data_IF_895123639430
#
_entry.id   IF_895123639430
#
_cell.length_a   1.000
_cell.length_b   1.000
_cell.length_c   1.000
_cell.angle_alpha   90.00
_cell.angle_beta   90.00
_cell.angle_gamma   90.00
#
_symmetry.space_group_name_H-M   'P 1'
#
loop_
_entity.id
_entity.type
_entity.pdbx_description
1 polymer ?
#
# COMPACT_ATOMS: atom_id res chain seq x y z
N UNK A 1 2.26 -21.22 -6.38
CA UNK A 1 1.25 -21.19 -5.96
C UNK A 1 0.78 -19.87 -5.87
N UNK A 2 -0.28 -19.18 -6.61
CA UNK A 2 -0.69 -17.94 -6.31
C UNK A 2 -1.22 -17.47 -5.36
N UNK A 3 -0.89 -17.48 -4.39
CA UNK A 3 -1.93 -16.71 -2.91
C UNK A 3 -2.52 -15.73 -3.37
N UNK A 4 -4.22 -15.81 -3.58
CA UNK A 4 -4.72 -14.63 -4.02
C UNK A 4 -5.31 -13.32 -3.07
N UNK A 5 -4.54 -13.84 -2.13
CA UNK A 5 -4.15 -12.71 -1.16
C UNK A 5 -3.38 -11.31 -0.96
N UNK A 6 -4.21 -10.01 -0.94
CA UNK A 6 -3.40 -9.06 -0.71
C UNK A 6 -3.72 -7.97 -2.11
N UNK A 7 -4.24 -8.12 -3.04
CA UNK A 7 -4.04 -7.07 -4.17
C UNK A 7 -4.72 -5.60 -3.81
N UNK A 8 -3.80 -4.99 -4.17
CA UNK A 8 -3.60 -3.66 -3.81
C UNK A 8 -3.38 -2.33 -5.41
N UNK A 9 -4.17 -1.38 -5.31
CA UNK A 9 -3.70 -0.18 -6.14
C UNK A 9 -3.61 0.90 -5.17
N UNK A 10 -2.50 1.65 -5.15
CA UNK A 10 -2.51 3.07 -4.92
C UNK A 10 -2.09 3.89 -5.93
N UNK A 11 -2.66 5.15 -5.95
CA UNK A 11 -2.22 6.66 -6.83
C UNK A 11 -2.91 7.76 -6.95
N UNK A 12 -2.50 8.75 -7.48
CA UNK A 12 -3.00 9.56 -7.86
C UNK A 12 -3.48 9.64 -9.40
N UNK A 13 -4.57 10.64 -9.29
CA UNK A 13 -5.58 10.82 -10.23
C UNK A 13 -6.05 12.61 -10.55
N UNK A 14 -5.70 12.83 -11.69
CA UNK A 14 -6.42 13.90 -11.68
C UNK A 14 -7.95 14.64 -12.33
N UNK A 15 -8.10 15.48 -12.44
CA UNK A 15 -9.50 15.78 -12.62
C UNK A 15 -10.19 14.99 -13.62
N UNK A 16 -9.53 15.50 -15.01
CA UNK A 16 -9.52 15.10 -16.44
C UNK A 16 -9.31 13.58 -16.51
N UNK A 17 -9.45 12.78 -16.08
CA UNK A 17 -8.70 11.18 -15.13
C UNK A 17 -10.27 10.87 -15.00
N UNK A 18 -10.79 11.44 -13.52
CA UNK A 18 -11.41 10.79 -12.89
C UNK A 18 -12.47 10.61 -13.12
N UNK A 19 -13.30 11.19 -13.88
CA UNK A 19 -15.22 10.55 -14.67
C UNK A 19 -14.59 9.09 -15.26
N UNK A 20 -13.57 9.48 -16.29
CA UNK A 20 -13.14 7.88 -17.05
C UNK A 20 -12.96 6.79 -16.56
N UNK A 21 -12.20 7.30 -15.26
CA UNK A 21 -11.47 5.75 -14.38
C UNK A 21 -12.86 5.33 -13.31
N UNK A 22 -13.88 6.05 -12.92
CA UNK A 22 -14.29 6.00 -12.09
C UNK A 22 -15.30 4.98 -11.81
N UNK A 23 -16.13 4.58 -13.09
CA UNK A 23 -16.47 3.20 -13.38
C UNK A 23 -15.50 1.81 -13.05
N UNK A 24 -14.61 2.02 -13.69
CA UNK A 24 -13.43 1.18 -13.40
C UNK A 24 -12.92 0.60 -11.79
N UNK A 25 -12.78 1.91 -11.09
CA UNK A 25 -12.24 1.77 -9.88
C UNK A 25 -13.48 1.29 -8.92
N UNK A 26 -14.85 1.78 -8.84
CA UNK A 26 -16.04 1.26 -8.21
C UNK A 26 -15.91 -0.25 -8.60
N UNK A 27 -16.02 -0.80 -9.64
CA UNK A 27 -15.74 -2.02 -9.32
C UNK A 27 -14.83 -3.09 -8.91
N UNK A 28 -13.41 -2.39 -9.02
CA UNK A 28 -12.70 -3.14 -8.61
C UNK A 28 -12.24 -3.22 -7.43
N UNK A 29 -12.73 -1.93 -6.37
CA UNK A 29 -12.25 -1.64 -5.03
C UNK A 29 -13.41 -2.96 -4.42
N UNK A 30 -13.89 -3.78 -5.15
CA UNK A 30 -14.42 -5.10 -4.20
C UNK A 30 -13.63 -5.67 -4.27
N UNK A 31 -12.90 -6.14 -5.18
CA UNK A 31 -11.69 -7.19 -4.80
C UNK A 31 -9.90 -6.32 -4.87
N UNK A 32 -10.00 -5.49 -5.09
CA UNK A 32 -8.57 -4.81 -5.17
C UNK A 32 -8.86 -3.29 -4.07
N UNK A 33 -7.70 -3.72 -2.62
CA UNK A 33 -7.62 -2.23 -1.91
C UNK A 33 -7.21 -1.40 -2.32
N UNK A 34 -8.18 -0.36 -2.61
CA UNK A 34 -7.50 1.16 -3.30
C UNK A 34 -7.51 1.93 -2.24
N UNK A 35 -5.98 2.94 -2.28
CA UNK A 35 -5.51 4.08 -1.76
C UNK A 35 -5.67 5.35 -3.06
N UNK A 36 -6.67 6.26 -2.89
CA UNK A 36 -6.93 7.07 -4.09
C UNK A 36 -6.13 8.24 -3.58
N UNK A 37 -5.41 9.30 -4.53
CA UNK A 37 -5.42 10.58 -4.13
C UNK A 37 -5.86 11.05 -5.39
N UNK A 38 -6.88 12.63 -5.03
CA UNK A 38 -7.10 13.16 -6.52
C UNK A 38 -6.81 14.80 -6.30
N UNK A 39 -6.26 15.28 -7.39
CA UNK A 39 -6.19 16.38 -6.93
C UNK A 39 -7.43 17.21 -7.98
N UNK A 40 -7.20 18.66 -7.53
CA UNK A 40 -7.68 19.66 -7.97
C UNK A 40 -9.41 19.69 -8.00
N UNK A 41 -10.09 18.39 -7.24
CA UNK A 41 -11.59 17.72 -6.94
C UNK A 41 -12.03 17.45 -5.34
N UNK A 42 -12.73 18.54 -4.91
CA UNK A 42 -13.29 18.39 -3.64
C UNK A 42 -14.47 17.02 -3.54
N UNK A 43 -15.06 16.93 -4.66
CA UNK A 43 -16.09 16.13 -4.74
C UNK A 43 -15.57 14.88 -5.30
N UNK A 44 -15.50 13.88 -4.58
CA UNK A 44 -15.20 12.41 -5.26
C UNK A 44 -15.72 11.52 -5.09
N UNK A 45 -16.21 10.39 -5.56
CA UNK A 45 -17.58 9.79 -5.20
C UNK A 45 -16.24 8.36 -4.67
N UNK A 46 -17.00 8.10 -3.73
CA UNK A 46 -16.78 6.51 -3.03
C UNK A 46 -16.54 5.65 -3.50
N UNK A 47 -15.44 5.74 -4.51
CA UNK A 47 -14.78 4.56 -5.34
C UNK A 47 -13.20 4.03 -5.13
N UNK A 48 -12.70 4.22 -3.93
CA UNK A 48 -11.64 3.64 -3.22
C UNK A 48 -11.75 3.01 -1.84
N UNK A 49 -11.23 2.54 -1.11
CA UNK A 49 -10.78 2.24 -0.07
C UNK A 49 -10.80 3.76 1.31
N UNK A 50 -9.74 4.27 0.50
CA UNK A 50 -9.24 5.47 1.15
C UNK A 50 -9.23 6.94 -0.13
N UNK A 51 -9.52 7.84 -0.09
CA UNK A 51 -9.20 8.85 -0.86
C UNK A 51 -9.19 10.17 -0.43
N UNK A 52 -7.77 10.66 -0.55
CA UNK A 52 -7.58 11.92 -0.02
C UNK A 52 -7.83 12.84 -1.31
N UNK A 53 -7.91 14.36 -1.00
CA UNK A 53 -7.71 15.10 -2.13
C UNK A 53 -6.37 16.83 -1.87
N UNK A 54 -6.23 16.88 -3.14
CA UNK A 54 -5.34 18.36 -2.76
C UNK A 54 -5.39 18.88 -4.18
N UNK A 55 -5.71 20.05 -3.91
CA UNK A 55 -6.01 21.50 -5.10
C UNK A 55 -4.61 21.69 -6.33
N UNK A 56 -3.31 21.03 -5.02
CA UNK A 56 -2.11 21.45 -6.11
C UNK A 56 -1.84 19.82 -6.80
N UNK A 57 -1.99 19.81 -8.31
CA UNK A 57 -1.18 18.45 -9.17
C UNK A 57 0.25 18.26 -8.49
N UNK A 58 0.11 16.94 -8.38
CA UNK A 58 1.88 16.49 -8.40
C UNK A 58 1.82 15.37 -9.57
N UNK A 59 2.95 14.68 -9.95
CA UNK A 59 3.06 13.50 -10.59
C UNK A 59 1.62 12.40 -11.04
N UNK A 60 1.09 11.89 -11.71
CA UNK A 60 0.52 11.05 -11.53
C UNK A 60 0.97 9.57 -11.43
N UNK A 61 0.87 9.18 -10.31
CA UNK A 61 1.93 7.98 -9.82
C UNK A 61 0.78 6.58 -9.63
N UNK A 62 0.50 5.67 -10.65
CA UNK A 62 0.18 4.49 -10.27
C UNK A 62 1.08 3.17 -10.13
N UNK A 63 0.52 2.42 -8.63
CA UNK A 63 1.27 1.24 -8.34
C UNK A 63 0.07 0.03 -8.06
N UNK A 64 0.27 -0.86 -8.32
CA UNK A 64 -0.17 -2.03 -8.55
C UNK A 64 0.75 -2.95 -8.16
N UNK A 65 0.10 -3.59 -6.84
CA UNK A 65 0.23 -5.29 -6.32
C UNK A 65 2.19 -4.74 -5.78
N UNK A 66 3.01 -3.65 -5.95
CA UNK A 66 4.25 -3.70 -6.19
C UNK A 66 5.22 -4.20 -7.80
N UNK A 67 4.21 -4.86 -8.72
CA UNK A 67 4.88 -5.48 -9.50
C UNK A 67 4.59 -4.29 -10.83
N UNK A 68 3.37 -3.52 -11.36
CA UNK A 68 3.58 -3.12 -12.08
C UNK A 68 3.17 -1.75 -11.47
N UNK A 69 3.47 -0.39 -11.90
CA UNK A 69 3.47 1.35 -12.04
C UNK A 69 3.51 1.86 -13.24
N UNK A 70 3.23 3.29 -12.94
CA UNK A 70 2.65 4.45 -13.95
C UNK A 70 3.44 5.28 -13.68
N UNK A 71 4.19 6.50 -14.08
CA UNK A 71 4.48 7.50 -13.70
C UNK A 71 4.35 8.62 -14.44
N UNK A 72 3.70 9.43 -14.89
CA UNK A 72 3.74 10.79 -15.87
C UNK A 72 4.02 12.16 -14.74
N UNK A 73 4.10 12.89 -15.31
CA UNK A 73 3.91 14.60 -14.77
C UNK A 73 3.16 15.23 -14.99
N UNK A 74 2.60 16.42 -14.05
CA UNK A 74 1.58 16.67 -14.72
C UNK A 74 1.38 17.63 -15.74
N UNK A 75 2.42 17.89 -16.61
CA UNK A 75 2.42 18.15 -18.39
C UNK A 75 1.80 17.47 -18.96
N UNK A 76 1.87 16.06 -19.08
CA UNK A 76 1.23 14.79 -19.55
C UNK A 76 -0.01 15.07 -19.87
N UNK A 77 -0.63 15.66 -19.46
CA UNK A 77 -2.18 16.05 -19.45
C UNK A 77 -2.96 17.19 -19.20
N UNK A 78 -1.78 18.22 -19.57
CA UNK A 78 -2.02 19.61 -19.46
C UNK A 78 -1.77 20.02 -21.13
N UNK A 79 -1.30 19.76 -22.13
CA UNK A 79 -1.55 20.05 -23.43
C UNK A 79 -2.18 18.75 -24.44
N UNK A 80 -2.52 19.12 -25.91
CA UNK A 80 -3.03 18.13 -26.30
C UNK A 80 -2.02 18.45 -27.45
N UNK A 81 -1.22 18.88 -27.65
CA UNK A 81 0.32 19.16 -28.11
C UNK A 81 1.47 18.35 -27.39
N UNK A 82 1.89 17.43 -28.43
CA UNK A 82 3.26 16.60 -27.47
C UNK A 82 4.01 17.72 -27.30
N UNK A 83 4.61 17.98 -25.96
CA UNK A 83 5.85 18.40 -25.61
C UNK A 83 7.07 17.47 -24.73
N UNK A 84 7.90 18.04 -25.27
CA UNK A 84 9.31 16.80 -24.49
C UNK A 84 9.11 16.66 -23.10
N UNK A 85 8.09 17.64 -22.92
CA UNK A 85 7.38 17.15 -21.07
C UNK A 85 6.45 16.22 -20.91
N UNK A 86 5.96 15.76 -21.80
CA UNK A 86 4.93 15.00 -22.32
C UNK A 86 4.77 13.37 -22.43
N UNK A 87 5.67 12.92 -21.05
CA UNK A 87 6.07 11.36 -21.31
C UNK A 87 5.63 10.89 -20.45
N UNK A 88 5.21 8.93 -20.26
CA UNK A 88 4.92 8.41 -19.01
C UNK A 88 5.54 7.19 -19.09
N UNK A 89 6.18 6.59 -18.10
CA UNK A 89 6.57 5.60 -17.58
C UNK A 89 5.99 4.28 -17.60
N UNK A 90 6.08 3.46 -17.83
CA UNK A 90 5.47 1.82 -17.62
C UNK A 90 6.27 1.20 -16.82
N UNK A 91 6.20 1.17 -15.73
CA UNK A 91 7.63 0.82 -14.54
C UNK A 91 7.43 -0.90 -14.35
N UNK A 92 8.20 -1.89 -14.39
CA UNK A 92 8.33 -2.91 -13.50
C UNK A 92 9.57 -3.32 -12.66
N UNK A 93 10.79 -2.38 -12.81
CA UNK A 93 11.68 -2.51 -11.87
C UNK A 93 11.46 -2.15 -10.38
N UNK A 94 11.89 -3.14 -9.47
CA UNK A 94 11.65 -3.18 -8.11
C UNK A 94 11.84 -1.79 -7.43
N UNK A 95 12.82 -1.52 -7.43
CA UNK A 95 13.62 -0.63 -6.89
C UNK A 95 13.05 0.53 -7.22
N UNK A 96 12.72 1.04 -8.63
CA UNK A 96 12.29 2.02 -8.71
C UNK A 96 10.88 2.31 -8.49
N UNK A 97 9.95 1.35 -8.08
CA UNK A 97 8.59 1.11 -7.68
C UNK A 97 8.56 1.15 -6.07
N UNK A 98 9.80 0.81 -5.89
CA UNK A 98 9.75 0.52 -4.03
C UNK A 98 9.82 2.39 -3.67
N UNK A 99 10.80 3.13 -4.59
CA UNK A 99 11.01 4.64 -4.76
C UNK A 99 9.86 5.20 -4.59
N UNK A 100 8.96 5.29 -5.45
CA UNK A 100 7.62 5.35 -5.82
C UNK A 100 6.77 5.37 -4.71
N UNK A 101 6.70 4.10 -4.47
CA UNK A 101 5.62 3.82 -3.36
C UNK A 101 5.98 4.68 -2.38
N UNK A 102 7.22 4.64 -1.51
CA UNK A 102 7.84 5.66 -0.57
C UNK A 102 7.31 6.83 -0.74
N UNK A 103 7.23 7.25 -2.04
CA UNK A 103 7.21 8.58 -2.34
C UNK A 103 6.03 8.77 -2.14
N UNK A 104 4.82 8.09 -2.79
CA UNK A 104 3.46 8.50 -2.42
C UNK A 104 2.91 8.30 -1.35
N UNK A 105 3.78 7.72 -0.30
CA UNK A 105 3.09 7.19 0.97
C UNK A 105 3.04 8.41 2.10
N UNK A 106 5.12 8.71 1.80
CA UNK A 106 5.65 9.52 2.86
C UNK A 106 5.63 11.08 2.27
N UNK A 107 5.80 11.50 0.99
CA UNK A 107 5.76 12.57 0.90
C UNK A 107 4.43 13.19 0.36
N UNK A 108 3.64 12.35 -0.79
CA UNK A 108 2.49 12.83 -1.37
C UNK A 108 1.18 12.33 -0.48
N UNK A 109 0.76 11.64 0.07
CA UNK A 109 -0.44 11.04 1.13
C UNK A 109 -0.58 11.85 2.00
N UNK A 110 0.62 12.76 2.84
CA UNK A 110 0.37 12.98 3.76
C UNK A 110 -0.41 14.43 3.86
N UNK A 111 -0.11 14.90 2.40
CA UNK A 111 -0.35 16.12 1.94
C UNK A 111 -1.74 16.64 1.42
N UNK A 112 -2.30 15.51 1.62
CA UNK A 112 -3.48 15.67 1.05
C UNK A 112 -4.75 15.70 1.92
N UNK A 113 -5.73 16.22 1.94
CA UNK A 113 -7.42 16.07 2.64
C UNK A 113 -7.45 14.99 3.06
N UNK A 114 -8.34 14.15 4.03
CA UNK A 114 -8.88 12.64 4.06
C UNK A 114 -10.36 13.23 4.11
N UNK A 115 -10.73 12.82 2.73
CA UNK A 115 -12.60 13.58 2.35
C UNK A 115 -13.17 11.45 2.34
N UNK A 116 -12.63 10.58 2.73
CA UNK A 116 -12.93 9.28 2.93
C UNK A 116 -12.28 7.89 3.16
N UNK A 117 -12.83 7.71 4.38
CA UNK A 117 -12.11 6.44 4.34
C UNK A 117 -13.60 4.97 4.66
N UNK A 118 -13.14 3.99 3.86
CA UNK A 118 -14.43 2.83 4.14
C UNK A 118 -14.40 2.61 5.40
N UNK A 119 -15.38 2.15 6.37
CA UNK A 119 -15.45 2.18 7.28
C UNK A 119 -15.92 0.41 7.36
N UNK A 120 -15.21 -0.23 8.44
CA UNK A 120 -16.35 -1.74 8.80
C UNK A 120 -15.32 -2.12 9.55
N UNK A 121 -15.77 -3.82 9.69
CA UNK A 121 -15.20 -4.67 10.75
C UNK A 121 -13.95 -5.46 9.86
N UNK A 122 -13.49 -5.58 10.33
CA UNK A 122 -11.81 -6.21 9.38
C UNK A 122 -12.18 -8.17 9.41
N UNK A 123 -12.80 -8.27 8.00
CA UNK A 123 -13.22 -9.70 7.64
C UNK A 123 -11.94 -10.39 7.30
N UNK A 124 -11.75 -11.58 8.18
CA UNK A 124 -10.65 -12.51 8.23
C UNK A 124 -11.16 -13.92 7.40
N UNK A 125 -10.20 -14.38 7.11
CA UNK A 125 -9.02 -14.12 6.95
C UNK A 125 -8.57 -12.71 5.92
N UNK A 126 -7.45 -12.42 6.24
CA UNK A 126 -7.06 -11.11 5.73
C UNK A 126 -5.46 -10.52 5.20
N UNK A 127 -5.33 -10.36 3.83
CA UNK A 127 -3.80 -10.44 3.82
C UNK A 127 -3.63 -9.30 3.46
N UNK A 128 -2.37 -8.76 3.55
CA UNK A 128 -1.12 -7.72 3.38
C UNK A 128 -0.14 -7.86 2.87
N UNK A 129 0.35 -7.12 1.92
CA UNK A 129 1.40 -6.88 1.05
C UNK A 129 1.89 -5.77 1.97
N UNK A 130 1.47 -4.75 2.10
CA UNK A 130 2.27 -3.85 3.12
C UNK A 130 1.79 -3.69 4.35
N UNK A 131 3.09 -3.72 5.26
CA UNK A 131 3.20 -3.97 6.81
C UNK A 131 2.74 -2.81 7.48
N UNK A 132 2.67 -1.40 7.01
CA UNK A 132 1.57 -0.13 7.35
C UNK A 132 0.26 -0.50 7.28
N UNK A 133 -0.01 -0.91 5.92
CA UNK A 133 -1.65 -1.45 6.45
C UNK A 133 -2.23 -2.26 7.99
N UNK A 134 -1.44 -3.39 7.62
CA UNK A 134 -1.32 -4.32 8.55
C UNK A 134 -1.07 -3.83 10.17
N UNK A 135 -0.45 -2.80 10.33
CA UNK A 135 -0.07 -1.86 11.19
C UNK A 135 -1.36 -1.15 11.89
N UNK A 136 -1.51 -0.51 11.18
CA UNK A 136 -2.88 0.05 10.82
C UNK A 136 -3.74 -0.47 10.84
N UNK A 137 -4.29 -1.80 10.71
CA UNK A 137 -5.55 -2.42 11.35
C UNK A 137 -5.29 -2.96 12.53
N UNK A 138 -4.09 -3.49 12.87
CA UNK A 138 -3.48 -3.83 14.39
C UNK A 138 -3.92 -3.03 15.11
N UNK A 139 -3.54 -1.58 15.47
CA UNK A 139 -4.05 -0.43 15.93
C UNK A 139 -5.56 0.00 16.35
N UNK A 140 -6.32 -0.06 15.01
CA UNK A 140 -7.39 0.68 15.12
C UNK A 140 -8.65 -0.67 15.73
N UNK A 141 -8.11 -1.91 15.33
CA UNK A 141 -8.73 -3.08 15.81
C UNK A 141 -8.32 -4.36 16.59
N UNK A 142 -7.18 -3.13 17.57
CA UNK A 142 -6.96 -4.51 18.82
C UNK A 142 -7.00 -5.85 18.01
N UNK A 143 -6.07 -5.66 17.66
CA UNK A 143 -5.36 -7.66 17.04
C UNK A 143 -4.15 -7.89 17.00
N UNK A 144 -3.47 -7.79 18.47
CA UNK A 144 -2.51 -8.27 19.36
C UNK A 144 -3.26 -9.39 19.88
N UNK A 145 -2.20 -10.78 19.79
CA UNK A 145 -2.64 -12.14 20.14
C UNK A 145 -3.36 -13.19 18.71
N UNK A 146 -3.78 -12.03 17.77
CA UNK A 146 -4.32 -12.61 16.32
C UNK A 146 -3.01 -13.65 15.67
N UNK A 147 -3.32 -14.87 15.56
CA UNK A 147 -2.87 -15.69 14.66
C UNK A 147 -1.91 -15.14 13.29
N UNK A 148 -1.20 -15.10 12.71
CA UNK A 148 -0.32 -14.71 11.53
C UNK A 148 0.07 -16.05 10.64
N UNK A 149 -0.34 -15.68 9.21
CA UNK A 149 1.08 -16.34 8.55
C UNK A 149 1.73 -15.40 7.91
N UNK A 150 2.72 -15.31 7.65
CA UNK A 150 4.09 -14.62 7.07
C UNK A 150 4.76 -15.69 5.89
N UNK A 151 4.71 -14.88 4.84
CA UNK A 151 5.91 -15.27 3.81
C UNK A 151 6.68 -14.16 3.30
N UNK A 152 7.91 -14.88 3.26
CA UNK A 152 9.05 -13.65 2.72
C UNK A 152 10.35 -14.32 2.78
N UNK A 153 11.47 -13.47 3.76
CA UNK A 153 12.67 -14.32 3.71
C UNK A 153 13.35 -13.33 4.83
N UNK A 154 14.41 -13.87 5.56
CA UNK A 154 15.23 -13.67 6.64
C UNK A 154 16.03 -12.33 5.78
N UNK A 155 16.03 -11.02 6.52
CA UNK A 155 17.16 -10.25 6.50
C UNK A 155 18.52 -10.67 5.59
N UNK A 156 19.36 -11.14 7.12
CA UNK A 156 20.56 -11.24 6.74
C UNK A 156 21.23 -12.32 5.80
N UNK A 157 20.53 -13.74 5.77
CA UNK A 157 21.01 -14.77 4.75
C UNK A 157 19.70 -14.43 3.82
N UNK A 158 19.04 -13.80 3.90
CA UNK A 158 18.29 -13.91 2.18
C UNK A 158 17.28 -15.10 1.96
N UNK A 159 17.20 -15.84 2.82
CA UNK A 159 16.61 -17.50 2.95
C UNK A 159 14.99 -17.17 2.58
N UNK A 160 14.51 -17.86 2.25
CA UNK A 160 13.01 -17.78 1.58
C UNK A 160 12.69 -18.55 3.41
N UNK A 161 11.56 -17.51 3.81
CA UNK A 161 10.84 -18.38 5.37
C UNK A 161 9.54 -18.15 5.40
N UNK A 162 8.80 -19.17 5.41
CA UNK A 162 7.28 -19.13 5.98
C UNK A 162 7.25 -19.58 7.54
N UNK A 163 6.36 -18.47 8.10
CA UNK A 163 6.45 -18.08 9.74
C UNK A 163 5.00 -18.20 9.83
N UNK A 164 4.14 -18.99 10.96
CA UNK A 164 3.26 -18.95 11.62
C UNK A 164 3.40 -18.98 13.10
N UNK A 165 2.61 -17.85 13.45
CA UNK A 165 2.87 -17.22 14.64
C UNK A 165 1.50 -16.41 15.23
N UNK A 166 1.66 -15.64 16.86
CA UNK A 166 1.04 -15.11 17.13
C UNK A 166 1.33 -13.05 16.93
N UNK A 167 0.65 -12.11 16.80
CA UNK A 167 1.12 -11.23 16.93
C UNK A 167 1.25 -10.64 18.32
N UNK A 168 2.07 -10.19 18.70
CA UNK A 168 2.69 -10.33 20.33
C UNK A 168 2.85 -8.34 20.73
N UNK A 169 3.46 -8.04 19.66
CA UNK A 169 3.78 -5.81 19.91
C UNK A 169 3.15 -5.56 18.09
N UNK A 170 3.94 -4.28 17.97
CA UNK A 170 4.03 -3.42 16.71
C UNK A 170 4.59 -2.26 17.32
N UNK A 171 5.39 -2.04 16.28
CA UNK A 171 6.12 -0.57 16.04
C UNK A 171 5.96 0.29 15.01
N UNK A 172 5.54 1.64 15.15
CA UNK A 172 5.28 2.23 13.90
C UNK A 172 6.04 3.82 14.38
N UNK A 173 7.43 4.48 13.87
CA UNK A 173 7.81 5.38 13.79
C UNK A 173 7.23 6.74 13.76
N UNK A 174 7.38 7.50 14.53
CA UNK A 174 7.18 9.45 14.12
C UNK A 174 6.99 9.59 12.59
N UNK A 175 6.43 9.88 11.71
CA UNK A 175 5.96 9.90 10.39
C UNK A 175 5.99 8.85 9.57
N UNK A 176 5.58 7.45 10.24
CA UNK A 176 5.46 6.16 9.61
C UNK A 176 6.40 5.53 8.85
N UNK A 177 7.69 5.89 8.72
CA UNK A 177 8.73 5.62 7.87
C UNK A 177 9.10 4.42 8.02
N UNK A 178 9.29 3.50 9.60
CA UNK A 178 9.36 2.69 10.00
C UNK A 178 7.98 1.70 10.57
N UNK A 179 7.86 0.78 10.16
CA UNK A 179 6.59 0.13 10.77
C UNK A 179 6.69 -1.31 10.57
N UNK A 180 7.12 -2.06 11.48
CA UNK A 180 6.74 -3.61 12.14
C UNK A 180 5.87 -4.14 12.68
N UNK A 181 5.96 -5.52 12.82
CA UNK A 181 4.88 -6.50 13.77
C UNK A 181 6.08 -7.20 14.55
N UNK A 182 5.95 -7.78 15.81
CA UNK A 182 6.63 -9.19 16.43
C UNK A 182 5.46 -9.93 16.77
N UNK A 183 5.89 -10.98 15.97
CA UNK A 183 5.38 -12.34 15.68
C UNK A 183 6.24 -13.26 16.67
N UNK A 184 5.81 -13.89 17.65
CA UNK A 184 5.59 -15.07 18.41
C UNK A 184 5.35 -16.35 17.72
N UNK A 185 6.38 -17.58 17.85
CA UNK A 185 5.78 -18.88 17.34
C UNK A 185 5.30 -19.32 18.46
N UNK A 186 4.99 -21.12 18.19
CA UNK A 186 4.38 -22.10 19.00
C UNK A 186 5.18 -22.72 19.79
N UNK A 187 6.58 -22.49 19.26
CA UNK A 187 7.86 -22.87 20.46
C UNK A 187 8.56 -21.87 21.10
N UNK A 188 8.25 -20.19 20.89
CA UNK A 188 8.31 -19.56 21.53
C UNK A 188 9.58 -18.55 21.46
N UNK A 189 9.97 -18.53 19.30
CA UNK A 189 10.81 -18.22 19.12
C UNK A 189 10.40 -17.00 18.81
N UNK A 190 10.49 -15.55 18.61
CA UNK A 190 10.45 -13.71 18.33
C UNK A 190 11.29 -13.49 17.22
N UNK A 191 10.05 -13.12 16.26
CA UNK A 191 10.77 -12.41 15.01
C UNK A 191 10.10 -10.95 14.60
N UNK A 192 10.78 -9.88 14.63
CA UNK A 192 10.56 -8.67 13.97
C UNK A 192 10.55 -8.65 12.70
N UNK A 193 9.49 -8.28 12.29
CA UNK A 193 8.64 -8.94 10.78
C UNK A 193 8.16 -7.54 9.99
N UNK A 194 9.45 -6.85 9.04
CA UNK A 194 9.26 -5.91 8.63
C UNK A 194 8.59 -6.03 7.03
N UNK A 195 8.12 -4.47 6.67
CA UNK A 195 7.40 -4.72 4.98
C UNK A 195 8.62 -4.51 3.85
N UNK A 196 8.02 -4.23 2.96
CA UNK A 196 8.98 -4.52 1.59
C UNK A 196 10.28 -3.35 1.72
N UNK A 197 11.62 -4.03 1.33
CA UNK A 197 12.96 -3.66 1.31
C UNK A 197 13.17 -3.46 3.48
N UNK A 198 12.61 -4.54 3.94
CA UNK A 198 13.22 -3.99 5.22
C UNK A 198 14.59 -4.83 5.43
N UNK A 199 15.17 -3.79 6.59
CA UNK A 199 16.78 -4.06 6.45
C UNK A 199 17.18 -4.00 7.96
N UNK A 200 16.39 -3.78 8.63
CA UNK A 200 16.65 -3.69 10.28
C UNK A 200 15.69 -4.53 10.89
N UNK A 201 14.57 -5.20 10.64
CA UNK A 201 14.18 -6.41 11.12
C UNK A 201 14.57 -7.98 10.97
N UNK A 202 14.12 -8.92 11.36
CA UNK A 202 14.67 -10.54 11.35
C UNK A 202 14.02 -10.57 9.71
N UNK A 203 13.14 -10.12 9.71
CA UNK A 203 12.13 -10.68 8.43
C UNK A 203 11.46 -9.98 7.77
N UNK A 204 11.86 -9.97 6.23
CA UNK A 204 11.52 -8.82 5.07
C UNK A 204 10.48 -9.70 4.73
N UNK A 205 8.93 -9.34 5.10
CA UNK A 205 7.72 -9.73 4.57
C UNK A 205 7.23 -9.27 2.81
N UNK A 206 6.96 -10.16 2.37
CA UNK A 206 6.00 -10.31 1.14
C UNK A 206 4.77 -10.48 0.92
N UNK A 207 4.15 -10.81 2.10
CA UNK A 207 2.84 -11.77 1.80
C UNK A 207 2.37 -12.02 3.69
N UNK A 208 1.64 -11.42 4.36
CA UNK A 208 0.99 -11.26 5.64
C UNK A 208 -0.61 -11.46 5.92
N UNK A 209 -0.82 -12.35 6.52
CA UNK A 209 -2.21 -12.83 6.40
C UNK A 209 -2.45 -13.35 7.41
N UNK A 210 -3.68 -12.26 8.28
CA UNK A 210 -4.04 -12.63 9.05
C UNK A 210 -5.62 -13.88 9.38
N UNK A 211 -5.24 -14.85 10.12
CA UNK A 211 -5.90 -16.02 10.23
C UNK A 211 -7.37 -15.66 11.37
N UNK A 212 -8.09 -16.01 10.90
CA UNK A 212 -9.69 -16.18 11.52
C UNK A 212 -10.01 -17.25 12.42
#
# INVERSE_FOLDING_TARGET
MEVNGGRRAQGTIPPQLLEKVAPLLKTKSREVTIDLFVYGEKEVPKIADKIRVREVEDPIILIQDKALGIYAPPEAFKSKEQTIKGYALIIKDKNLLFMLDRYFYHALWPTGELIYKKKGKIKLPKSYIHIRSLVEDIRNHNLIGTEIEIYGKFVKTREPVHLTGKIIDFFESEGKVISNITVETKEGERYVVGGWNASLEDIEADLMILKG
#
